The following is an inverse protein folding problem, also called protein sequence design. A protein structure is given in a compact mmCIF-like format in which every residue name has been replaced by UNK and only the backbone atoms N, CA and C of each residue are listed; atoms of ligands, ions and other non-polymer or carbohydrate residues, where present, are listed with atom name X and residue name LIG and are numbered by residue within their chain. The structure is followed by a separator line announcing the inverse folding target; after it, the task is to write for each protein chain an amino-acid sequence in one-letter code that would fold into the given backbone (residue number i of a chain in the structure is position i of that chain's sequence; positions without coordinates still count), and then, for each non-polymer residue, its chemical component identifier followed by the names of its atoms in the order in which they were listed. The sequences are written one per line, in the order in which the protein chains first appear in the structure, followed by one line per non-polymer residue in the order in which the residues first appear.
data_IF_286882000679
#
_entry.id   IF_286882000679
#
_cell.length_a   1.000
_cell.length_b   1.000
_cell.length_c   1.000
_cell.angle_alpha   90.00
_cell.angle_beta   90.00
_cell.angle_gamma   90.00
#
_symmetry.space_group_name_H-M   'P 1'
#
loop_
_entity.id
_entity.type
_entity.pdbx_description
1 polymer ?
#
# COMPACT_ATOMS: atom_id res chain seq x y z
N UNK A 1 -2.98 16.43 9.53
CA UNK A 1 -4.14 17.45 8.41
C UNK A 1 -3.11 17.19 7.41
N UNK A 2 -3.95 15.94 6.66
CA UNK A 2 -3.33 16.24 5.04
C UNK A 2 -3.65 17.31 4.43
N UNK A 3 -2.32 17.03 3.59
CA UNK A 3 -1.92 18.69 2.80
C UNK A 3 -2.04 18.15 1.47
N UNK A 4 -3.11 18.26 0.82
CA UNK A 4 -3.15 17.92 -0.73
C UNK A 4 -2.67 18.67 -1.03
N UNK A 5 -2.41 19.44 -0.88
CA UNK A 5 -1.54 20.04 -1.83
C UNK A 5 0.25 19.69 -1.95
N UNK A 6 0.85 19.64 -1.08
CA UNK A 6 2.15 18.57 -1.08
C UNK A 6 2.17 17.49 -1.74
N UNK A 7 0.94 16.67 -1.39
CA UNK A 7 0.88 15.19 -2.29
C UNK A 7 0.62 15.42 -3.81
N UNK A 8 -0.07 16.45 -4.18
CA UNK A 8 -0.31 16.76 -5.54
C UNK A 8 1.28 17.24 -6.12
N UNK A 9 2.12 18.22 -5.44
CA UNK A 9 3.05 18.65 -5.77
C UNK A 9 3.77 17.69 -6.47
N UNK A 10 4.54 16.63 -5.27
CA UNK A 10 5.26 15.36 -5.16
C UNK A 10 4.54 14.01 -6.35
N UNK A 11 3.47 14.07 -6.58
CA UNK A 11 3.10 13.35 -7.87
C UNK A 11 3.44 13.88 -8.95
N UNK A 12 3.66 15.36 -9.31
CA UNK A 12 3.92 16.03 -10.48
C UNK A 12 5.21 16.25 -10.63
N UNK A 13 6.25 15.93 -9.75
CA UNK A 13 7.60 16.11 -9.85
C UNK A 13 8.12 14.78 -10.07
N UNK A 14 6.87 13.34 -9.20
CA UNK A 14 7.02 11.73 -9.58
C UNK A 14 7.10 11.63 -11.29
N UNK A 15 6.14 12.22 -11.70
CA UNK A 15 5.53 12.16 -13.45
C UNK A 15 6.82 12.47 -13.98
N UNK A 16 7.48 14.19 -13.30
CA UNK A 16 8.25 14.72 -14.10
C UNK A 16 9.38 13.50 -14.42
N UNK A 17 10.17 13.15 -13.22
CA UNK A 17 11.10 12.33 -13.06
C UNK A 17 11.67 11.00 -13.50
N UNK A 18 10.53 10.61 -13.75
CA UNK A 18 9.70 9.19 -14.36
C UNK A 18 9.19 9.13 -15.28
N UNK A 19 9.49 10.05 -16.67
CA UNK A 19 8.56 9.96 -17.95
C UNK A 19 7.96 8.83 -18.49
N UNK A 20 8.88 7.53 -18.30
CA UNK A 20 8.67 5.88 -18.85
C UNK A 20 7.04 5.96 -18.08
N UNK A 21 7.05 6.31 -16.36
CA UNK A 21 6.02 5.98 -15.71
C UNK A 21 4.97 7.06 -15.73
N UNK A 22 5.18 7.98 -15.71
CA UNK A 22 4.08 9.39 -15.77
C UNK A 22 2.91 8.89 -16.27
N UNK A 23 2.52 8.02 -17.30
CA UNK A 23 0.81 7.59 -17.42
C UNK A 23 0.68 6.84 -16.30
N UNK A 24 1.18 5.91 -15.63
CA UNK A 24 0.78 5.17 -14.68
C UNK A 24 0.64 6.13 -13.23
N UNK A 25 1.27 7.01 -13.01
CA UNK A 25 1.55 7.72 -12.19
C UNK A 25 0.33 8.74 -12.18
N UNK A 26 -0.39 9.77 -12.73
CA UNK A 26 -1.12 10.08 -13.29
C UNK A 26 -2.18 9.92 -13.18
N UNK A 27 -2.52 7.84 -14.00
CA UNK A 27 -3.82 7.31 -13.50
C UNK A 27 -4.07 6.92 -11.51
N UNK A 28 -3.19 6.42 -11.33
CA UNK A 28 -2.94 6.72 -9.63
C UNK A 28 -3.28 7.44 -9.07
N UNK A 29 -2.84 9.08 -9.77
CA UNK A 29 -3.23 10.18 -8.44
C UNK A 29 -4.75 10.49 -7.93
N UNK A 30 -5.36 10.28 -8.82
CA UNK A 30 -6.77 10.49 -7.76
C UNK A 30 -7.35 9.38 -6.93
N UNK A 31 -6.78 8.17 -6.64
CA UNK A 31 -6.68 7.33 -6.17
C UNK A 31 -5.74 7.76 -4.73
N UNK A 32 -4.94 7.55 -4.82
CA UNK A 32 -3.82 8.98 -3.99
C UNK A 32 -4.13 9.44 -3.06
N UNK A 33 -4.71 10.35 -3.59
CA UNK A 33 -5.54 11.95 -3.14
C UNK A 33 -6.83 12.00 -2.46
N UNK A 34 -7.47 10.90 -2.89
CA UNK A 34 -8.93 9.94 -2.34
C UNK A 34 -8.40 9.67 -1.22
N UNK A 35 -7.72 8.21 -1.01
CA UNK A 35 -6.84 8.15 -0.15
C UNK A 35 -6.45 9.23 1.13
N UNK A 36 -5.57 9.86 0.86
CA UNK A 36 -5.58 10.79 1.50
C UNK A 36 -6.80 11.90 2.56
N UNK A 37 -7.67 11.77 1.85
CA UNK A 37 -8.65 12.80 2.05
C UNK A 37 -9.43 11.43 3.27
N UNK A 38 -9.59 10.38 3.18
CA UNK A 38 -10.55 9.35 3.41
C UNK A 38 -9.56 8.95 4.95
N UNK A 39 -8.30 8.95 5.22
CA UNK A 39 -7.38 8.95 6.57
C UNK A 39 -7.90 9.86 7.30
N UNK A 40 -7.81 11.55 6.49
CA UNK A 40 -7.63 12.23 7.57
C UNK A 40 -9.13 12.50 8.34
N UNK A 41 -10.41 12.34 7.37
CA UNK A 41 -12.20 12.58 7.87
C UNK A 41 -12.36 11.82 8.98
N UNK A 42 -11.45 10.17 9.06
CA UNK A 42 -11.65 8.95 10.05
C UNK A 42 -10.65 9.54 11.62
N UNK A 43 -9.96 10.27 11.85
CA UNK A 43 -8.87 10.26 12.50
C UNK A 43 -9.62 11.16 13.81
N UNK A 44 -11.07 11.40 13.80
CA UNK A 44 -12.23 11.05 14.99
C UNK A 44 -12.86 10.24 15.28
N UNK A 45 -12.43 8.90 14.94
CA UNK A 45 -13.35 8.04 15.30
C UNK A 45 -13.31 7.22 15.97
N UNK A 46 -13.91 6.04 16.69
CA UNK A 46 -13.70 5.86 17.96
C UNK A 46 -12.30 4.52 17.86
N UNK A 47 -11.53 4.99 18.85
CA UNK A 47 -10.40 4.04 18.45
C UNK A 47 -10.37 2.44 18.73
N UNK A 48 -9.79 1.68 17.76
CA UNK A 48 -9.43 0.26 18.05
C UNK A 48 -9.19 0.02 19.53
N UNK A 49 -9.28 -0.76 20.37
CA UNK A 49 -8.28 -1.96 21.26
C UNK A 49 -7.32 -2.34 20.66
N UNK A 50 -6.19 -2.23 20.83
CA UNK A 50 -4.94 -2.77 20.20
C UNK A 50 -4.79 -4.29 21.02
N UNK A 51 -4.88 -5.46 20.40
CA UNK A 51 -4.93 -6.69 21.00
C UNK A 51 -3.40 -6.56 22.31
N UNK A 52 -2.74 -7.46 22.97
CA UNK A 52 -1.86 -7.48 23.85
C UNK A 52 -0.92 -8.03 22.79
N UNK A 53 0.48 -7.51 22.98
CA UNK A 53 1.39 -7.90 21.68
C UNK A 53 1.44 -7.79 20.12
N UNK A 54 1.65 -8.18 19.33
CA UNK A 54 1.54 -8.09 17.97
C UNK A 54 1.07 -9.64 17.08
N UNK A 55 0.46 -9.20 15.93
CA UNK A 55 0.07 -7.63 15.68
C UNK A 55 -1.02 -7.26 16.77
N UNK A 56 -1.17 -5.70 16.58
CA UNK A 56 -2.10 -4.76 17.19
C UNK A 56 -3.77 -5.55 16.74
N UNK A 57 -3.87 -5.64 15.46
CA UNK A 57 -5.30 -6.16 15.04
C UNK A 57 -5.14 -7.37 14.59
N UNK A 58 -6.05 -8.27 13.74
CA UNK A 58 -5.90 -9.22 13.10
C UNK A 58 -6.68 -8.32 12.15
N UNK A 59 -6.99 -9.41 10.51
CA UNK A 59 -7.83 -9.01 9.29
C UNK A 59 -8.74 -9.24 9.86
N UNK A 60 -9.34 -10.50 10.32
CA UNK A 60 -10.39 -10.86 10.46
C UNK A 60 -11.45 -10.45 11.48
N UNK A 61 -11.04 -9.21 12.79
CA UNK A 61 -11.24 -8.59 13.46
C UNK A 61 -11.43 -7.48 13.22
N UNK A 62 -11.77 -7.00 11.83
CA UNK A 62 -11.51 -5.56 11.61
C UNK A 62 -13.27 -5.10 11.69
N UNK A 63 -13.74 -4.09 12.23
CA UNK A 63 -15.41 -3.80 11.95
C UNK A 63 -15.74 -3.22 11.00
N UNK A 64 -16.01 -4.24 10.36
CA UNK A 64 -16.88 -3.41 8.52
C UNK A 64 -17.81 -2.90 8.79
N UNK A 65 -18.38 -1.64 9.17
CA UNK A 65 -19.70 -0.57 9.08
C UNK A 65 -20.24 -0.92 7.84
N UNK A 66 -21.24 -1.29 7.54
CA UNK A 66 -22.48 -1.11 6.13
C UNK A 66 -21.80 0.36 5.21
N UNK A 67 -22.68 1.14 5.95
CA UNK A 67 -22.36 2.90 5.48
C UNK A 67 -21.11 3.55 5.62
N UNK A 68 -20.10 2.98 6.37
CA UNK A 68 -18.94 3.66 6.43
C UNK A 68 -17.68 2.82 5.07
N UNK A 69 -18.47 1.70 5.16
CA UNK A 69 -17.29 0.82 3.77
C UNK A 69 -18.44 1.22 2.86
N UNK A 70 -19.43 1.33 2.41
CA UNK A 70 -20.07 2.10 1.23
C UNK A 70 -19.84 3.41 0.98
N UNK A 71 -19.62 4.26 2.23
CA UNK A 71 -18.69 5.70 1.25
C UNK A 71 -17.36 5.81 1.27
N UNK A 72 -16.69 5.14 1.47
CA UNK A 72 -14.91 4.63 1.05
C UNK A 72 -15.18 4.33 -0.82
N UNK A 73 -15.94 2.91 -0.44
CA UNK A 73 -16.23 2.44 -1.99
C UNK A 73 -16.28 3.68 -2.91
N UNK A 74 -17.55 4.01 -2.73
CA UNK A 74 -18.30 5.47 -3.65
C UNK A 74 -17.10 6.42 -3.84
N UNK A 75 -16.46 6.74 -2.89
CA UNK A 75 -14.67 7.57 -2.77
C UNK A 75 -14.00 7.01 -3.97
N UNK A 76 -13.72 5.95 -4.01
CA UNK A 76 -12.88 4.70 -4.34
C UNK A 76 -13.28 4.87 -6.01
N UNK A 77 -14.25 4.47 -6.15
CA UNK A 77 -15.02 4.22 -7.44
C UNK A 77 -14.91 6.10 -8.23
N UNK A 78 -15.21 6.89 -7.53
CA UNK A 78 -14.91 8.22 -8.43
C UNK A 78 -13.33 8.14 -8.84
N UNK A 79 -12.86 8.03 -8.20
CA UNK A 79 -11.08 8.11 -7.92
C UNK A 79 -10.57 7.32 -9.26
N UNK A 80 -11.04 5.69 -9.23
CA UNK A 80 -11.20 5.12 -10.41
C UNK A 80 -11.37 5.74 -11.88
N UNK A 81 -12.79 6.10 -11.67
CA UNK A 81 -13.38 6.88 -12.90
C UNK A 81 -12.12 7.69 -13.36
N UNK A 82 -12.17 8.44 -12.69
CA UNK A 82 -11.02 9.67 -13.14
C UNK A 82 -9.54 9.21 -13.54
N UNK A 83 -9.33 8.11 -13.25
CA UNK A 83 -7.66 7.99 -13.05
C UNK A 83 -7.88 7.08 -14.29
N UNK A 84 -8.74 6.07 -14.70
CA UNK A 84 -8.78 5.10 -15.19
C UNK A 84 -9.85 5.52 -16.50
N UNK A 85 -10.02 6.09 -17.52
CA UNK A 85 -11.20 6.90 -18.38
C UNK A 85 -11.56 6.07 -18.91
N UNK A 86 -10.35 4.57 -19.64
CA UNK A 86 -11.05 3.77 -20.26
C UNK A 86 -11.81 2.85 -19.41
N UNK A 87 -11.90 2.46 -18.13
CA UNK A 87 -12.21 1.56 -17.16
C UNK A 87 -14.22 2.60 -17.00
N UNK A 88 -14.41 3.50 -17.26
CA UNK A 88 -15.47 4.28 -16.70
C UNK A 88 -16.87 3.66 -16.96
N UNK A 89 -17.01 2.81 -17.92
CA UNK A 89 -18.22 2.17 -18.26
C UNK A 89 -18.30 0.82 -17.25
N UNK A 90 -17.08 0.14 -16.80
CA UNK A 90 -17.54 -1.24 -15.95
C UNK A 90 -17.25 -0.48 -14.60
N UNK A 91 -16.81 1.17 -14.18
CA UNK A 91 -16.85 1.58 -13.00
C UNK A 91 -18.06 2.23 -12.69
N UNK A 92 -18.70 2.34 -13.78
CA UNK A 92 -20.27 3.00 -13.62
C UNK A 92 -20.99 1.55 -13.34
N UNK A 93 -20.77 0.66 -13.86
CA UNK A 93 -21.61 -1.18 -13.89
C UNK A 93 -21.23 -1.48 -12.48
N UNK A 94 -20.20 -1.23 -11.38
CA UNK A 94 -20.24 -1.62 -10.19
C UNK A 94 -20.69 -0.52 -9.39
N UNK A 95 -20.81 1.02 -9.79
CA UNK A 95 -21.04 1.33 -8.89
C UNK A 95 -22.83 1.55 -8.75
N UNK A 96 -23.44 0.81 -9.77
CA UNK A 96 -24.95 0.53 -9.86
C UNK A 96 -25.50 -0.66 -8.96
N UNK A 97 -24.22 -1.67 -9.07
CA UNK A 97 -24.34 -3.07 -8.40
C UNK A 97 -24.07 -2.91 -6.83
N UNK A 98 -23.05 -2.04 -6.65
CA UNK A 98 -22.78 -2.13 -5.09
C UNK A 98 -23.78 -1.43 -4.16
N UNK A 99 -24.37 -2.09 -3.40
CA UNK A 99 -25.22 -1.28 -2.54
C UNK A 99 -23.93 -1.63 -0.89
N UNK A 100 -24.42 -0.56 -0.17
CA UNK A 100 -23.63 -0.68 1.24
C UNK A 100 -23.44 -1.94 1.81
N UNK A 101 -24.31 -2.74 1.56
CA UNK A 101 -24.36 -3.91 2.28
C UNK A 101 -23.75 -5.15 1.43
N UNK A 102 -23.58 -5.06 0.48
CA UNK A 102 -22.45 -5.84 -0.50
C UNK A 102 -20.93 -5.81 -0.14
N UNK A 103 -21.27 -4.12 -0.60
CA UNK A 103 -19.59 -3.78 0.06
C UNK A 103 -19.36 -4.35 1.07
N UNK A 104 -20.31 -4.72 2.50
CA UNK A 104 -19.63 -4.50 3.93
C UNK A 104 -19.22 -6.52 3.66
N UNK A 105 -20.11 -6.63 2.92
CA UNK A 105 -19.74 -8.60 2.92
C UNK A 105 -18.55 -8.98 1.93
N UNK A 106 -18.23 -8.05 1.19
CA UNK A 106 -17.39 -8.32 -0.32
C UNK A 106 -15.90 -7.85 0.53
N UNK A 107 -15.94 -6.61 1.64
CA UNK A 107 -14.83 -6.33 2.15
C UNK A 107 -14.08 -7.36 3.21
N UNK A 108 -15.55 -7.73 4.02
CA UNK A 108 -15.42 -9.23 4.99
C UNK A 108 -14.44 -10.29 3.79
N UNK A 109 -15.14 -11.00 3.00
CA UNK A 109 -14.14 -12.09 1.77
C UNK A 109 -13.04 -11.58 1.94
N UNK A 110 -12.94 -10.43 1.39
CA UNK A 110 -11.68 -9.78 0.50
C UNK A 110 -10.61 -9.89 2.03
N UNK A 111 -10.81 -9.59 3.55
CA UNK A 111 -9.78 -9.64 4.62
C UNK A 111 -9.79 -11.29 4.59
N UNK A 112 -10.73 -12.09 5.06
CA UNK A 112 -10.52 -13.26 5.05
C UNK A 112 -10.25 -14.17 3.80
N UNK A 113 -9.35 -13.58 2.99
CA UNK A 113 -8.86 -14.30 1.68
C UNK A 113 -10.01 -15.18 0.65
N UNK A 114 -10.56 -15.01 0.69
CA UNK A 114 -12.21 -15.77 0.53
C UNK A 114 -12.18 -15.20 -1.02
N UNK A 115 -11.75 -15.45 -2.24
CA UNK A 115 -11.81 -14.89 -3.20
C UNK A 115 -13.48 -15.17 -4.21
N UNK A 116 -14.20 -16.39 -3.91
CA UNK A 116 -15.11 -17.09 -3.76
C UNK A 116 -16.50 -15.72 -4.22
N UNK A 117 -16.61 -15.31 -3.10
CA UNK A 117 -17.87 -13.98 -2.89
C UNK A 117 -17.60 -13.14 -3.84
N UNK A 118 -16.12 -12.54 -4.18
CA UNK A 118 -16.02 -11.22 -4.67
C UNK A 118 -16.60 -12.22 -6.75
N UNK A 119 -16.31 -13.32 -7.31
CA UNK A 119 -16.41 -13.98 -8.32
C UNK A 119 -17.82 -14.28 -8.82
N UNK A 120 -18.86 -14.77 -7.29
CA UNK A 120 -19.67 -14.99 -7.65
C UNK A 120 -20.70 -13.56 -7.98
N UNK A 121 -20.14 -12.83 -6.98
CA UNK A 121 -20.80 -11.30 -7.08
C UNK A 121 -20.66 -10.23 -8.37
N UNK A 122 -19.93 -10.75 -8.84
CA UNK A 122 -19.26 -10.48 -10.48
C UNK A 122 -19.86 -11.20 -11.36
N UNK A 123 -19.73 -12.25 -11.31
CA UNK A 123 -20.85 -13.41 -12.28
C UNK A 123 -22.47 -12.48 -12.45
N UNK A 124 -23.11 -12.57 -10.96
CA UNK A 124 -24.27 -12.50 -11.39
C UNK A 124 -24.71 -11.23 -11.87
N UNK A 125 -24.04 -10.57 -11.31
CA UNK A 125 -24.00 -8.89 -11.63
C UNK A 125 -23.60 -8.20 -13.26
N UNK A 126 -22.82 -9.47 -13.72
CA UNK A 126 -22.24 -9.19 -15.24
C UNK A 126 -21.38 -8.42 -15.27
N UNK A 127 -20.10 -8.50 -14.05
CA UNK A 127 -19.63 -7.14 -13.88
C UNK A 127 -17.56 -7.52 -14.51
N UNK A 128 -16.99 -7.16 -14.31
CA UNK A 128 -15.74 -7.14 -14.79
C UNK A 128 -15.21 -7.36 -13.35
N UNK A 129 -14.22 -8.82 -13.27
CA UNK A 129 -13.96 -9.09 -12.09
C UNK A 129 -12.57 -8.04 -11.04
N UNK A 130 -11.71 -7.24 -12.62
CA UNK A 130 -10.47 -6.59 -12.01
C UNK A 130 -10.83 -5.26 -11.32
N UNK A 131 -12.49 -4.56 -11.96
CA UNK A 131 -12.39 -3.14 -11.13
C UNK A 131 -13.30 -3.58 -9.84
N UNK A 132 -14.30 -4.51 -10.06
CA UNK A 132 -14.32 -4.94 -8.23
C UNK A 132 -13.77 -5.18 -7.48
N UNK A 133 -12.67 -5.90 -8.10
CA UNK A 133 -11.58 -6.58 -6.95
C UNK A 133 -10.86 -5.28 -6.55
N UNK A 134 -10.38 -4.41 -7.96
CA UNK A 134 -9.76 -3.09 -7.44
C UNK A 134 -10.55 -2.34 -6.33
N UNK A 135 -12.12 -2.14 -6.51
CA UNK A 135 -12.43 -1.25 -5.81
C UNK A 135 -13.04 -1.95 -4.52
N UNK A 136 -12.97 -3.12 -3.77
CA UNK A 136 -12.98 -3.70 -2.41
C UNK A 136 -11.83 -3.71 -2.43
N UNK A 137 -10.89 -4.44 -3.07
CA UNK A 137 -8.90 -4.45 -2.39
C UNK A 137 -8.86 -2.80 -1.50
N UNK A 138 -8.52 -1.75 -2.88
CA UNK A 138 -8.29 -0.18 -1.92
C UNK A 138 -9.87 0.09 -0.60
N UNK A 139 -10.72 -0.20 -0.95
CA UNK A 139 -11.08 0.03 0.30
C UNK A 139 -10.94 -1.03 1.34
N UNK A 140 -10.78 -2.09 1.29
CA UNK A 140 -10.05 -2.23 2.43
C UNK A 140 -8.71 -2.40 3.25
N UNK A 141 -8.07 -1.70 2.06
CA UNK A 141 -7.10 -1.16 2.58
C UNK A 141 -7.20 0.38 3.52
N UNK A 142 -7.71 1.02 3.18
CA UNK A 142 -8.03 2.14 3.26
C UNK A 142 -8.92 1.70 4.73
N UNK A 143 -10.07 0.83 5.25
CA UNK A 143 -10.42 0.53 6.25
C UNK A 143 -9.50 0.15 7.04
N UNK A 144 -8.32 -0.79 6.70
CA UNK A 144 -7.31 -1.20 7.64
C UNK A 144 -5.99 -0.05 7.91
N UNK A 145 -5.79 0.90 7.29
CA UNK A 145 -5.04 2.07 7.00
C UNK A 145 -5.82 2.93 8.04
N UNK A 146 -6.85 3.17 8.12
CA UNK A 146 -7.40 3.96 9.46
C UNK A 146 -7.78 3.47 11.24
N UNK A 147 -8.05 1.71 11.08
CA UNK A 147 -7.18 1.02 12.00
C UNK A 147 -5.95 1.56 12.55
N UNK A 148 -5.08 0.94 11.88
CA UNK A 148 -3.69 0.92 12.09
C UNK A 148 -3.08 2.56 12.56
N UNK A 149 -3.76 3.41 11.98
CA UNK A 149 -3.79 4.89 11.86
C UNK A 149 -3.93 5.14 13.58
N UNK A 150 -5.01 4.57 14.16
CA UNK A 150 -5.80 4.95 15.27
C UNK A 150 -4.61 4.27 16.72
N UNK A 151 -3.95 3.06 16.46
CA UNK A 151 -3.12 3.07 17.20
C UNK A 151 -1.59 3.27 17.62
N UNK A 152 -1.20 3.11 18.68
CA UNK A 152 0.00 3.56 19.29
C UNK A 152 1.40 3.24 18.23
N UNK A 153 2.52 4.14 18.24
CA UNK A 153 3.49 3.80 17.33
C UNK A 153 4.32 2.67 17.98
N UNK A 154 4.45 1.42 17.26
CA UNK A 154 5.33 0.28 17.82
C UNK A 154 6.51 0.42 18.20
N UNK A 155 6.68 -0.17 19.37
CA UNK A 155 8.31 0.22 19.85
C UNK A 155 9.00 -0.38 18.37
N UNK A 156 10.46 -0.44 19.03
CA UNK A 156 11.60 -0.92 17.54
C UNK A 156 11.78 -1.90 17.70
N UNK A 157 12.07 -2.66 17.07
CA UNK A 157 12.64 -4.32 17.43
C UNK A 157 12.96 -4.90 16.08
N UNK A 158 14.82 -5.02 16.09
CA UNK A 158 15.30 -5.27 15.10
C UNK A 158 14.96 -6.65 14.24
N UNK A 159 13.98 -7.55 15.39
CA UNK A 159 13.94 -9.13 14.30
C UNK A 159 12.30 -8.64 13.61
N UNK A 160 11.66 -7.98 13.86
CA UNK A 160 10.31 -7.55 13.29
C UNK A 160 10.19 -7.17 11.34
N UNK A 161 10.16 -8.43 11.00
CA UNK A 161 9.52 -8.89 9.56
C UNK A 161 8.42 -8.73 9.06
N UNK A 162 7.13 -8.37 9.96
CA UNK A 162 6.22 -8.29 9.75
C UNK A 162 5.79 -6.58 10.17
N UNK A 163 4.49 -6.88 9.71
CA UNK A 163 3.86 -5.20 10.37
C UNK A 163 3.66 -5.36 11.74
N UNK A 164 3.79 -4.87 13.07
CA UNK A 164 3.10 -4.68 13.88
C UNK A 164 1.68 -4.71 13.83
N UNK A 165 1.57 -3.91 13.43
CA UNK A 165 -0.02 -3.79 13.37
C UNK A 165 -1.07 -4.76 12.85
N UNK A 166 -0.74 -4.99 11.82
CA UNK A 166 -1.65 -6.13 10.79
C UNK A 166 -1.27 -7.39 10.63
N UNK A 167 0.31 -7.84 10.52
CA UNK A 167 0.70 -8.78 10.62
C UNK A 167 1.22 -8.48 9.20
N UNK A 168 0.83 -8.13 8.37
CA UNK A 168 1.17 -8.23 6.73
C UNK A 168 2.31 -8.00 6.51
N UNK A 169 2.44 -8.54 5.23
CA UNK A 169 4.19 -7.99 4.84
C UNK A 169 4.87 -6.85 4.10
N UNK A 170 5.93 -6.75 4.54
CA UNK A 170 6.33 -5.08 3.46
C UNK A 170 6.77 -5.30 2.26
N UNK A 171 6.00 -3.99 2.08
CA UNK A 171 5.83 -3.39 0.09
C UNK A 171 7.04 -2.80 -0.24
N UNK A 172 7.28 -1.54 0.14
CA UNK A 172 8.51 -0.81 0.41
C UNK A 172 9.39 -0.19 1.62
N UNK A 173 10.72 0.11 1.27
CA UNK A 173 11.76 0.43 2.35
C UNK A 173 12.00 1.57 1.84
N UNK A 174 12.46 2.81 3.15
CA UNK A 174 12.41 3.89 3.12
C UNK A 174 13.59 4.25 3.96
N UNK A 175 14.31 4.83 3.60
CA UNK A 175 15.46 5.61 4.22
C UNK A 175 15.13 6.71 4.71
N UNK A 176 15.18 7.38 5.46
CA UNK A 176 14.96 8.64 6.09
C UNK A 176 15.67 9.25 7.39
N UNK A 177 15.57 10.28 7.43
CA UNK A 177 16.51 10.96 8.59
C UNK A 177 17.67 11.30 8.05
N UNK A 178 18.91 12.11 8.94
CA UNK A 178 19.86 12.25 8.30
C UNK A 178 20.95 11.33 8.90
N UNK A 179 20.52 10.17 9.93
CA UNK A 179 21.19 9.33 10.38
C UNK A 179 20.67 7.66 9.51
N UNK A 180 19.71 7.61 8.46
CA UNK A 180 19.36 6.94 7.51
C UNK A 180 18.75 6.09 8.07
N UNK A 181 17.91 6.09 8.91
CA UNK A 181 16.63 5.27 9.48
C UNK A 181 16.19 4.52 8.20
N UNK A 182 15.60 3.37 8.23
CA UNK A 182 15.19 2.04 8.03
C UNK A 182 13.41 2.56 8.07
N UNK A 183 12.68 2.49 8.01
CA UNK A 183 11.48 2.07 8.06
C UNK A 183 10.67 1.63 6.70
N UNK A 184 9.83 0.17 7.08
CA UNK A 184 9.38 -0.77 6.27
C UNK A 184 7.61 -0.32 6.47
N UNK A 185 7.41 -0.09 5.20
CA UNK A 185 5.75 -0.10 4.73
C UNK A 185 4.95 -1.24 4.46
N UNK A 186 3.83 -1.39 4.86
CA UNK A 186 2.82 -2.20 5.41
C UNK A 186 2.09 -2.69 3.74
N UNK A 187 2.36 -3.32 3.24
CA UNK A 187 1.60 -3.98 1.58
C UNK A 187 -0.25 -3.54 1.76
N UNK A 188 -0.35 -3.95 2.97
CA UNK A 188 -1.92 -3.70 3.62
C UNK A 188 -2.40 -2.72 4.23
N UNK A 189 -2.02 -2.25 5.11
CA UNK A 189 -2.58 -1.17 5.80
C UNK A 189 -1.74 0.04 5.63
N UNK A 190 -0.66 0.35 5.06
CA UNK A 190 -0.25 1.16 4.48
C UNK A 190 1.08 1.88 5.78
N UNK A 191 0.78 1.27 7.17
CA UNK A 191 1.91 1.77 7.99
C UNK A 191 2.70 1.40 7.84
N UNK A 192 3.52 2.57 8.39
CA UNK A 192 5.00 2.09 8.63
C UNK A 192 5.57 1.48 9.47
N UNK A 193 7.03 1.01 9.85
CA UNK A 193 7.01 0.58 11.44
C UNK A 193 9.11 0.73 11.34
N UNK A 194 10.01 1.00 12.29
CA UNK A 194 11.62 0.98 11.80
C UNK A 194 11.72 -0.71 11.39
N UNK A 195 13.02 -0.90 10.85
CA UNK A 195 13.36 -1.77 10.93
C UNK A 195 14.77 -1.86 11.07
N UNK A 196 16.01 -2.87 11.31
CA UNK A 196 17.21 -2.92 10.84
C UNK A 196 17.52 -2.60 9.90
N UNK A 197 18.25 -1.80 9.74
CA UNK A 197 18.99 -1.49 7.99
C UNK A 197 19.94 -2.21 7.32
N UNK A 198 20.63 -2.83 8.12
CA UNK A 198 21.78 -4.32 7.54
C UNK A 198 20.73 -5.53 7.59
N UNK A 199 19.90 -6.10 7.85
CA UNK A 199 19.30 -6.75 8.05
C UNK A 199 18.31 -7.26 6.44
N UNK A 200 18.16 -7.70 6.32
CA UNK A 200 17.13 -8.78 5.21
C UNK A 200 15.75 -8.70 5.79
N UNK A 201 14.73 -8.18 4.98
CA UNK A 201 13.33 -8.00 5.84
C UNK A 201 12.56 -9.15 5.49
N UNK A 202 12.94 -9.93 4.98
CA UNK A 202 12.40 -10.74 4.24
C UNK A 202 12.79 -12.47 5.14
N UNK A 203 14.09 -12.70 5.56
CA UNK A 203 14.52 -13.78 6.28
C UNK A 203 15.42 -13.18 7.56
N UNK A 204 15.86 -12.21 7.35
CA UNK A 204 16.40 -11.16 9.00
C UNK A 204 17.88 -11.87 8.63
N UNK A 205 18.41 -12.09 7.81
CA UNK A 205 19.85 -12.23 7.35
C UNK A 205 20.42 -11.02 7.82
N UNK A 206 21.48 -10.97 8.47
CA UNK A 206 22.27 -9.23 8.87
C UNK A 206 23.72 -9.81 8.64
N UNK A 207 23.97 -10.74 7.65
CA UNK A 207 25.76 -10.77 7.40
C UNK A 207 25.96 -9.76 6.81
N UNK A 208 27.34 -9.60 6.51
CA UNK A 208 27.93 -8.56 5.91
C UNK A 208 27.84 -8.73 4.12
N UNK A 209 27.95 -8.12 3.34
CA UNK A 209 27.43 -8.58 1.92
C UNK A 209 26.53 -9.44 2.03
N UNK A 210 25.07 -9.39 2.45
CA UNK A 210 24.20 -10.53 2.27
C UNK A 210 23.18 -9.52 0.89
N UNK A 211 23.12 -8.47 1.68
CA UNK A 211 22.02 -7.39 0.68
C UNK A 211 22.81 -6.57 -0.39
N UNK A 212 22.66 -6.72 -1.57
CA UNK A 212 23.03 -6.14 -2.96
C UNK A 212 21.60 -5.49 -3.25
N UNK A 213 22.45 -3.87 -3.84
CA UNK A 213 21.41 -2.91 -4.07
C UNK A 213 21.91 -2.47 -5.64
N UNK A 214 20.39 -2.49 -6.26
CA UNK A 214 20.45 -2.46 -7.55
C UNK A 214 19.77 -1.34 -8.22
N UNK A 215 20.48 0.11 -8.61
CA UNK A 215 19.85 1.33 -9.16
C UNK A 215 20.19 1.29 -10.69
N UNK A 216 19.67 3.01 -11.12
CA UNK A 216 20.27 3.05 -11.99
C UNK A 216 20.74 4.84 -11.87
N UNK A 217 22.14 4.51 -12.65
CA UNK A 217 23.06 6.06 -11.85
C UNK A 217 22.08 7.34 -11.96
N UNK A 218 21.10 7.57 -12.87
CA UNK A 218 20.13 8.57 -13.17
C UNK A 218 19.10 8.64 -11.63
N UNK A 219 19.33 7.44 -10.99
CA UNK A 219 17.96 7.61 -10.02
C UNK A 219 18.82 6.76 -8.56
N UNK A 220 19.76 7.05 -8.74
CA UNK A 220 20.42 6.58 -7.01
C UNK A 220 19.84 6.70 -5.56
N UNK A 221 19.21 7.11 -5.86
CA UNK A 221 18.11 7.73 -4.13
C UNK A 221 16.97 6.42 -4.27
N UNK A 222 16.84 5.59 -5.54
CA UNK A 222 15.84 4.58 -5.97
C UNK A 222 16.24 3.64 -5.66
N UNK A 223 16.13 2.12 -5.46
CA UNK A 223 17.07 1.33 -5.23
C UNK A 223 15.92 -0.08 -5.09
N UNK A 224 16.36 -1.71 -5.94
CA UNK A 224 16.02 -2.59 -5.28
C UNK A 224 17.01 -3.41 -4.24
N UNK A 225 16.57 -3.68 -3.26
CA UNK A 225 17.44 -4.31 -2.55
C UNK A 225 17.44 -5.83 -2.16
N UNK A 226 18.16 -6.74 -3.16
CA UNK A 226 18.06 -8.20 -2.88
C UNK A 226 19.04 -8.89 -2.34
N UNK A 227 18.37 -9.80 -1.55
CA UNK A 227 19.25 -10.86 -0.78
C UNK A 227 19.41 -12.08 -1.12
N UNK A 228 20.86 -12.26 -0.59
CA UNK A 228 21.71 -13.43 -1.24
C UNK A 228 21.02 -14.43 -0.82
N UNK A 229 20.74 -14.74 0.44
CA UNK A 229 20.60 -15.63 1.56
C UNK A 229 18.81 -16.33 0.75
N UNK A 230 17.65 -15.63 0.44
CA UNK A 230 16.44 -16.13 0.31
C UNK A 230 16.13 -15.68 -0.86
N UNK A 231 17.17 -14.59 -1.59
CA UNK A 231 16.52 -14.95 -3.21
C UNK A 231 15.46 -13.53 -3.31
N UNK A 232 15.05 -12.92 -2.44
CA UNK A 232 13.88 -11.93 -2.12
C UNK A 232 14.57 -10.14 -2.38
N UNK A 233 13.61 -9.65 -2.61
CA UNK A 233 13.97 -8.25 -3.08
C UNK A 233 12.92 -7.28 -2.70
N UNK A 234 13.07 -5.98 -1.74
CA UNK A 234 12.32 -4.74 -2.02
C UNK A 234 12.78 -3.67 -2.36
N UNK A 235 11.68 -3.08 -3.20
CA UNK A 235 12.13 -1.49 -3.45
C UNK A 235 12.07 -0.67 -2.40
N UNK A 236 13.40 0.17 -2.42
CA UNK A 236 13.77 1.15 -1.27
C UNK A 236 14.12 2.27 -1.90
N UNK A 237 13.28 4.07 -1.33
CA UNK A 237 13.69 4.61 -1.74
C UNK A 237 14.13 5.86 -0.43
N UNK A 238 15.35 6.48 -0.74
CA UNK A 238 15.61 7.50 -0.13
C UNK A 238 15.55 8.79 0.28
N UNK A 239 14.56 9.17 0.93
CA UNK A 239 13.67 10.37 1.12
C UNK A 239 14.96 11.60 1.37
N UNK A 240 15.93 11.32 2.30
CA UNK A 240 16.61 11.95 2.99
C UNK A 240 17.33 13.60 2.10
N UNK A 241 17.45 13.56 1.02
CA UNK A 241 17.04 14.51 -0.01
C UNK A 241 16.00 15.16 -0.82
N UNK A 242 14.95 14.42 -0.33
CA UNK A 242 13.58 14.74 -0.88
C UNK A 242 12.68 15.28 0.45
N UNK A 243 11.69 17.12 0.25
CA UNK A 243 11.21 16.97 1.21
C UNK A 243 10.14 16.95 1.48
N UNK A 244 9.97 15.20 1.76
CA UNK A 244 9.13 14.60 1.93
C UNK A 244 8.98 13.66 3.44
N UNK A 245 7.25 14.02 3.95
CA UNK A 245 6.93 13.38 5.16
C UNK A 245 7.55 11.57 4.77
N UNK A 246 7.72 11.07 6.06
CA UNK A 246 7.62 9.58 5.73
C UNK A 246 6.20 8.63 5.95
N UNK A 247 5.22 9.69 6.26
CA UNK A 247 3.84 9.58 6.37
C UNK A 247 2.85 9.95 4.71
N UNK A 248 3.57 9.25 4.08
CA UNK A 248 3.08 9.54 2.59
C UNK A 248 4.51 9.12 1.23
N UNK A 249 5.66 8.66 2.28
CA UNK A 249 6.45 8.58 1.19
C UNK A 249 6.27 6.68 0.48
N UNK A 250 5.52 6.35 0.39
CA UNK A 250 4.76 5.07 -0.26
C UNK A 250 4.50 5.34 -1.20
N UNK A 251 4.10 6.94 -1.77
CA UNK A 251 3.92 7.17 -3.31
C UNK A 251 4.63 7.12 -4.01
N UNK A 252 6.29 7.14 -3.87
CA UNK A 252 7.18 7.43 -4.41
C UNK A 252 7.56 5.95 -4.92
N UNK A 253 6.96 4.77 -4.72
CA UNK A 253 7.11 3.40 -5.54
C UNK A 253 6.42 3.21 -6.77
N UNK A 254 5.47 4.23 -7.26
CA UNK A 254 4.74 4.78 -8.52
C UNK A 254 6.29 4.66 -9.77
N UNK A 255 6.78 5.29 -9.03
CA UNK A 255 7.72 5.57 -10.47
C UNK A 255 9.11 4.71 -10.50
N UNK A 256 8.99 3.58 -9.69
CA UNK A 256 9.95 2.76 -9.42
C UNK A 256 10.09 1.32 -9.95
N UNK A 257 8.83 1.07 -11.19
CA UNK A 257 8.14 -0.07 -11.62
C UNK A 257 9.48 -0.87 -12.55
N UNK A 258 10.55 0.06 -13.28
CA UNK A 258 11.40 -0.57 -13.80
C UNK A 258 12.04 -1.61 -13.07
N UNK A 259 12.56 -0.93 -11.64
CA UNK A 259 13.39 -1.97 -10.63
C UNK A 259 12.67 -3.18 -10.65
N UNK A 260 11.31 -3.25 -10.16
CA UNK A 260 10.38 -4.68 -10.00
C UNK A 260 11.02 -5.33 -11.23
N UNK A 261 10.47 -4.93 -12.42
CA UNK A 261 10.47 -5.81 -13.83
C UNK A 261 12.47 -6.23 -13.72
N UNK A 262 12.73 -5.28 -13.37
CA UNK A 262 14.44 -5.71 -13.42
C UNK A 262 14.86 -6.90 -12.47
N UNK A 263 14.25 -7.20 -11.36
CA UNK A 263 14.22 -8.11 -10.47
C UNK A 263 14.05 -9.26 -10.77
N UNK A 264 12.69 -9.48 -11.09
CA UNK A 264 11.80 -10.42 -11.75
C UNK A 264 12.57 -11.16 -12.89
N UNK A 265 12.58 -10.50 -13.43
CA UNK A 265 13.57 -11.13 -15.16
C UNK A 265 14.82 -11.33 -14.51
N UNK A 266 15.76 -11.48 -13.57
CA UNK A 266 16.47 -12.07 -12.90
C UNK A 266 15.90 -13.47 -11.92
N UNK A 267 14.89 -13.48 -11.96
CA UNK A 267 14.32 -14.52 -11.04
C UNK A 267 14.37 -14.49 -9.57
N UNK A 268 14.67 -13.00 -9.18
CA UNK A 268 14.52 -12.78 -7.73
C UNK A 268 13.07 -12.53 -7.24
N UNK A 269 12.33 -12.95 -6.01
CA UNK A 269 11.13 -12.67 -6.10
C UNK A 269 10.62 -11.24 -5.25
N UNK A 270 9.89 -10.73 -4.71
CA UNK A 270 9.54 -9.43 -4.05
C UNK A 270 9.33 -9.77 -2.87
N UNK A 271 9.14 -9.67 -1.87
CA UNK A 271 8.73 -9.92 -0.34
C UNK A 271 7.18 -9.43 -0.19
N UNK A 272 6.46 -8.14 -0.85
CA UNK A 272 5.13 -7.81 -0.93
C UNK A 272 4.23 -8.86 -1.69
N UNK A 273 4.34 -9.49 -2.60
CA UNK A 273 3.24 -10.73 -3.26
C UNK A 273 3.35 -12.09 -2.27
N UNK A 274 1.76 -11.80 -2.19
CA UNK A 274 1.07 -12.62 -1.34
C UNK A 274 0.90 -13.72 -2.34
N UNK A 275 1.65 -15.06 -2.13
CA UNK A 275 0.93 -16.22 -3.04
C UNK A 275 -0.47 -16.36 -2.65
#
# INVERSE_FOLDING_TARGET
MYDDTALRRLLIELAASHPEHAALIRAFTPLALARGKLLDAYALSRKTKPLEGFPMFRFEELPVCSEKSGAIASAVLEAVAEGFPGAREQVEAVRDALKPGSVRRLCKASLAHEPEPLALFAEKNGLSPDVLDMVIAQTVKILMARTANSLPEAPFDPARKTCPYCGGKPELSIVHEKEGHRSLFCTDCGRHWRFQRTACPSCGCDKPDNLRLHFAESTPDERAVSCKNCRHYILEADIRKRDLALDGAAIVSLGMGYLDALMQEQGILPIGESV
#
